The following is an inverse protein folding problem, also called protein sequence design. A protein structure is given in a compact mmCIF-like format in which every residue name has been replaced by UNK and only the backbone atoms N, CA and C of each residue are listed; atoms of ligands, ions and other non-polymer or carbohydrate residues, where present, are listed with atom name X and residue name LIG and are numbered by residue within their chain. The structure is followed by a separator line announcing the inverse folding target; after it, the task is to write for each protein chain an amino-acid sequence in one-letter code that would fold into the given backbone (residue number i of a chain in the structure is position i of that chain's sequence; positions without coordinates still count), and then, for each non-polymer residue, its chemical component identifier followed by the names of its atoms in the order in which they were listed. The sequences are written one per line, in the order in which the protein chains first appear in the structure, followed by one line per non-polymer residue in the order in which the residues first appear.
data_IF_279272436603
#
_entry.id   IF_279272436603
#
_cell.length_a   1.000
_cell.length_b   1.000
_cell.length_c   1.000
_cell.angle_alpha   90.00
_cell.angle_beta   90.00
_cell.angle_gamma   90.00
#
_symmetry.space_group_name_H-M   'P 1'
#
loop_
_entity.id
_entity.type
_entity.pdbx_description
1 polymer ?
#
# COMPACT_ATOMS: atom_id res chain seq x y z
N UNK A 1 -8.17 49.93 25.88
CA UNK A 1 -8.85 48.55 26.14
C UNK A 1 -8.83 48.11 24.87
N UNK A 2 -7.40 46.78 24.50
CA UNK A 2 -6.86 46.25 23.65
C UNK A 2 -7.81 44.57 23.79
N UNK A 3 -8.45 44.28 22.63
CA UNK A 3 -9.08 43.13 23.12
C UNK A 3 -8.45 42.28 22.54
N UNK A 4 -7.76 41.23 23.36
CA UNK A 4 -6.76 39.75 22.72
C UNK A 4 -8.03 38.95 22.43
N UNK A 5 -8.38 38.34 21.10
CA UNK A 5 -8.33 37.23 20.56
C UNK A 5 -7.81 36.06 20.76
N UNK A 6 -8.48 35.36 20.94
CA UNK A 6 -7.61 33.95 21.74
C UNK A 6 -7.98 32.61 20.88
N UNK A 7 -6.74 32.60 19.70
CA UNK A 7 -6.96 31.66 18.71
C UNK A 7 -6.66 30.07 19.05
N UNK A 8 -7.95 29.35 19.36
CA UNK A 8 -7.69 28.30 19.52
C UNK A 8 -7.70 27.61 18.56
N UNK A 9 -6.28 26.79 18.37
CA UNK A 9 -5.96 25.61 17.47
C UNK A 9 -6.40 24.47 18.21
N UNK A 10 -7.26 24.16 16.68
CA UNK A 10 -7.49 22.53 16.69
C UNK A 10 -6.32 21.50 16.11
N UNK A 11 -5.49 21.34 16.90
CA UNK A 11 -4.60 20.60 16.36
C UNK A 11 -5.00 18.75 16.59
N UNK A 12 -5.14 18.38 15.95
CA UNK A 12 -5.44 16.78 15.37
C UNK A 12 -4.37 16.21 15.54
N UNK A 13 -4.11 15.48 16.79
CA UNK A 13 -2.42 14.77 17.38
C UNK A 13 -2.91 13.14 16.42
N UNK A 14 -2.21 13.21 15.67
CA UNK A 14 -2.77 11.74 15.12
C UNK A 14 -2.04 10.66 16.44
N UNK A 15 -2.40 9.83 17.31
CA UNK A 15 -1.54 9.07 17.65
C UNK A 15 -0.51 8.49 17.38
N UNK A 16 0.79 8.99 17.86
CA UNK A 16 2.21 8.94 18.14
C UNK A 16 2.48 7.35 17.78
N UNK A 17 3.03 7.29 16.59
CA UNK A 17 3.24 5.07 16.77
C UNK A 17 4.48 5.39 17.53
N UNK A 18 4.76 4.31 18.69
CA UNK A 18 5.60 4.10 19.08
C UNK A 18 7.01 3.57 18.28
N UNK A 19 8.04 4.17 18.72
CA UNK A 19 8.98 3.56 17.61
C UNK A 19 9.17 1.80 18.76
N UNK A 20 9.41 0.98 17.07
CA UNK A 20 9.09 -0.42 17.18
C UNK A 20 10.63 -0.37 18.28
N UNK A 21 10.19 -0.79 19.47
CA UNK A 21 10.93 -0.93 20.75
C UNK A 21 12.19 -2.50 21.04
N UNK A 22 12.41 -2.75 19.77
CA UNK A 22 12.88 -4.12 19.73
C UNK A 22 14.41 -3.62 18.70
N UNK A 23 15.01 -2.64 18.33
CA UNK A 23 16.31 -2.54 17.30
C UNK A 23 17.36 -3.72 17.57
N UNK A 24 18.52 -3.82 16.62
CA UNK A 24 19.12 -4.53 16.99
C UNK A 24 20.69 -4.35 17.84
N UNK A 25 21.66 -5.58 17.99
CA UNK A 25 23.00 -4.98 19.22
C UNK A 25 23.55 -4.27 18.18
N UNK A 26 24.58 -3.23 18.52
CA UNK A 26 25.89 -2.88 17.81
C UNK A 26 26.46 -3.73 17.25
N UNK A 27 27.14 -3.60 15.58
CA UNK A 27 27.44 -4.82 15.43
C UNK A 27 28.06 -3.79 13.95
N UNK A 28 28.71 -4.84 13.21
CA UNK A 28 29.36 -4.57 11.69
C UNK A 28 28.53 -5.10 10.78
N UNK A 29 27.18 -4.27 10.43
CA UNK A 29 25.86 -4.66 9.59
C UNK A 29 26.38 -3.53 7.93
N UNK A 30 25.81 -4.46 6.98
CA UNK A 30 25.81 -3.79 5.65
C UNK A 30 24.50 -3.35 4.73
N UNK A 31 24.58 -1.98 4.92
CA UNK A 31 23.21 -1.64 4.64
C UNK A 31 22.83 -1.53 3.32
N UNK A 32 21.81 -2.29 2.55
CA UNK A 32 21.40 -2.59 1.29
C UNK A 32 19.92 -1.73 1.14
N UNK A 33 19.44 -0.95 0.22
CA UNK A 33 18.23 -0.72 0.01
C UNK A 33 17.76 -1.33 -0.91
N UNK A 34 16.35 -1.79 -0.57
CA UNK A 34 15.38 -3.05 -1.24
C UNK A 34 14.16 -2.21 -1.21
N UNK A 35 14.06 -3.33 -2.46
CA UNK A 35 12.14 -2.92 -2.50
C UNK A 35 11.55 -3.96 -3.86
N UNK A 36 10.20 -4.76 -3.46
CA UNK A 36 9.73 -5.06 -5.05
C UNK A 36 8.22 -4.75 -5.25
N UNK A 37 7.90 -5.17 -6.67
CA UNK A 37 6.86 -4.77 -7.25
C UNK A 37 6.11 -6.00 -7.12
N UNK A 38 4.38 -5.70 -6.94
CA UNK A 38 3.84 -6.92 -6.40
C UNK A 38 2.44 -6.94 -7.62
N UNK A 39 1.62 -7.38 -7.43
CA UNK A 39 0.17 -7.63 -8.28
C UNK A 39 -0.88 -6.75 -7.52
N UNK A 40 -0.42 -6.32 -6.64
CA UNK A 40 -1.31 -5.28 -5.71
C UNK A 40 -0.81 -4.93 -4.19
N UNK A 41 -1.51 -4.94 -3.32
CA UNK A 41 -1.41 -4.15 -1.83
C UNK A 41 -1.45 -5.65 -0.98
N UNK A 42 -1.70 -6.60 -0.94
CA UNK A 42 -2.29 -7.63 0.28
C UNK A 42 -0.84 -8.68 0.27
N UNK A 43 -0.96 -9.27 1.06
CA UNK A 43 0.06 -10.14 1.47
C UNK A 43 -0.28 -11.84 0.92
N UNK A 44 -1.42 -11.44 0.17
CA UNK A 44 -1.68 -12.93 -0.98
C UNK A 44 -1.24 -12.53 -2.33
N UNK A 45 -1.27 -11.21 -2.47
CA UNK A 45 -0.51 -10.81 -4.36
C UNK A 45 0.73 -11.62 -4.43
N UNK A 46 1.21 -11.49 -5.79
CA UNK A 46 2.50 -11.73 -5.57
C UNK A 46 3.86 -11.06 -6.19
N UNK A 47 4.91 -11.35 -6.28
CA UNK A 47 6.10 -10.56 -6.43
C UNK A 47 6.24 -10.66 -8.13
N UNK A 48 6.44 -9.69 -8.43
CA UNK A 48 6.62 -9.26 -9.89
C UNK A 48 8.06 -8.81 -10.45
N UNK A 49 8.67 -8.31 -9.46
CA UNK A 49 10.10 -7.53 -9.65
C UNK A 49 10.61 -7.33 -7.96
N UNK A 50 12.09 -7.72 -7.61
CA UNK A 50 13.10 -7.77 -6.69
C UNK A 50 13.98 -7.26 -7.02
N UNK A 51 14.34 -6.13 -6.14
CA UNK A 51 15.31 -5.19 -6.28
C UNK A 51 16.36 -5.15 -5.42
N UNK A 52 17.45 -5.01 -5.58
CA UNK A 52 18.16 -3.90 -4.30
C UNK A 52 19.49 -3.02 -4.86
N UNK A 53 20.05 -2.25 -3.78
CA UNK A 53 21.09 -1.61 -4.49
C UNK A 53 22.25 -0.96 -2.71
N UNK A 54 23.29 -0.98 -3.63
CA UNK A 54 24.10 -0.54 -3.12
C UNK A 54 24.96 0.64 -3.87
N UNK A 55 26.06 1.26 -3.10
CA UNK A 55 26.70 2.07 -4.33
C UNK A 55 27.70 1.36 -5.32
N UNK A 56 27.87 0.28 -5.03
CA UNK A 56 29.29 -0.44 -5.46
C UNK A 56 28.40 -1.46 -6.68
N UNK A 57 26.91 -1.75 -6.22
CA UNK A 57 26.30 -3.06 -6.91
C UNK A 57 24.70 -2.69 -7.29
N UNK A 58 23.68 -3.36 -8.11
CA UNK A 58 22.55 -3.45 -7.98
C UNK A 58 21.84 -4.99 -8.61
N UNK A 59 20.91 -5.56 -7.79
CA UNK A 59 20.32 -6.45 -7.97
C UNK A 59 19.07 -6.04 -8.86
N UNK A 60 18.38 -6.48 -9.74
CA UNK A 60 17.03 -6.58 -10.18
C UNK A 60 16.91 -7.45 -11.04
N UNK A 61 15.38 -8.17 -10.95
CA UNK A 61 14.94 -9.53 -11.60
C UNK A 61 13.44 -9.30 -11.30
N UNK A 62 12.98 -9.22 -12.50
CA UNK A 62 11.60 -9.04 -12.76
C UNK A 62 11.29 -10.81 -12.57
N UNK A 63 9.53 -11.14 -11.98
CA UNK A 63 9.14 -12.59 -11.28
C UNK A 63 7.93 -12.51 -12.35
N UNK A 64 7.97 -13.53 -13.30
CA UNK A 64 6.27 -14.26 -13.45
C UNK A 64 5.38 -14.11 -12.61
N UNK A 65 4.42 -13.34 -12.49
CA UNK A 65 3.27 -13.56 -11.38
C UNK A 65 2.56 -14.69 -12.04
N UNK A 66 1.75 -15.52 -11.23
CA UNK A 66 0.48 -16.02 -11.68
C UNK A 66 -0.84 -15.44 -12.16
N UNK A 67 -1.12 -14.29 -10.81
CA UNK A 67 -2.27 -13.81 -11.33
C UNK A 67 -1.34 -12.17 -11.58
N UNK A 68 -2.90 -11.76 -12.53
CA UNK A 68 -2.50 -10.25 -12.90
C UNK A 68 -2.41 -9.01 -12.26
N UNK A 69 -1.72 -8.05 -12.52
CA UNK A 69 -1.65 -6.96 -11.57
C UNK A 69 -2.66 -6.31 -11.93
N UNK A 70 -3.38 -5.87 -10.67
CA UNK A 70 -4.44 -5.20 -10.37
C UNK A 70 -4.02 -3.66 -10.81
N UNK A 71 -5.30 -2.96 -11.23
CA UNK A 71 -4.76 -1.36 -12.23
C UNK A 71 -4.62 -0.78 -11.17
N UNK A 72 -4.33 -0.67 -9.95
CA UNK A 72 -3.46 0.72 -8.78
C UNK A 72 -2.18 -0.20 -9.32
N UNK A 73 -1.44 -1.62 -9.18
CA UNK A 73 -0.49 -1.82 -9.37
C UNK A 73 0.36 -1.82 -10.99
N UNK A 74 -0.30 -1.56 -11.80
CA UNK A 74 -0.52 -2.02 -13.39
C UNK A 74 0.03 -0.38 -13.66
N UNK A 75 -0.28 0.70 -12.92
CA UNK A 75 -0.41 2.26 -13.10
C UNK A 75 1.38 2.43 -12.14
N UNK A 76 1.33 1.78 -10.87
CA UNK A 76 2.20 2.29 -9.84
C UNK A 76 3.73 1.63 -10.44
N UNK A 77 3.59 0.26 -11.34
CA UNK A 77 5.17 -0.46 -11.64
C UNK A 77 4.89 -0.38 -12.99
N UNK A 78 4.18 0.41 -13.72
CA UNK A 78 4.42 0.53 -15.46
C UNK A 78 4.54 -0.91 -16.13
N UNK A 79 4.03 -1.98 -15.38
CA UNK A 79 4.11 -3.28 -15.95
C UNK A 79 2.17 -3.58 -16.31
N UNK A 80 2.62 -4.99 -16.89
CA UNK A 80 1.23 -5.82 -17.61
C UNK A 80 1.41 -6.98 -17.74
N UNK A 81 0.53 -7.90 -17.43
CA UNK A 81 0.93 -8.94 -17.49
C UNK A 81 0.05 -9.32 -19.40
N UNK A 82 -0.11 -10.34 -19.97
CA UNK A 82 -0.27 -10.31 -21.41
C UNK A 82 -0.31 -12.19 -21.72
N UNK A 83 -1.35 -12.04 -22.58
CA UNK A 83 -1.08 -13.50 -23.01
C UNK A 83 -0.60 -13.28 -24.56
N UNK A 84 0.22 -13.93 -24.87
CA UNK A 84 0.80 -14.27 -26.67
C UNK A 84 0.68 -15.73 -27.27
N UNK A 85 -0.40 -15.84 -27.52
CA UNK A 85 -0.38 -17.16 -28.22
C UNK A 85 -0.90 -18.38 -26.65
N UNK A 86 -0.03 -19.06 -26.70
CA UNK A 86 0.16 -20.26 -25.19
C UNK A 86 0.62 -19.66 -23.62
N UNK A 87 1.40 -18.29 -23.92
CA UNK A 87 2.66 -18.20 -23.14
C UNK A 87 2.03 -16.64 -22.08
N UNK A 88 2.20 -16.72 -20.96
CA UNK A 88 2.04 -15.36 -20.34
C UNK A 88 3.23 -14.60 -20.07
N UNK A 89 3.34 -13.15 -20.36
CA UNK A 89 4.59 -12.37 -21.08
C UNK A 89 4.28 -11.03 -19.45
N UNK A 90 5.49 -10.57 -19.09
CA UNK A 90 5.41 -9.28 -18.20
C UNK A 90 5.85 -8.52 -19.50
N UNK A 91 5.26 -7.55 -19.69
CA UNK A 91 5.61 -6.25 -20.40
C UNK A 91 5.53 -5.36 -19.56
N UNK A 92 6.10 -4.18 -20.09
CA UNK A 92 6.58 -2.83 -19.99
C UNK A 92 5.49 -1.92 -20.25
N UNK A 93 4.23 -0.82 -19.40
CA UNK A 93 3.31 -0.32 -20.25
C UNK A 93 3.61 0.70 -21.07
N UNK A 94 4.41 1.55 -20.80
CA UNK A 94 4.90 2.11 -21.56
C UNK A 94 5.49 2.00 -23.28
N UNK A 95 6.32 1.25 -23.04
CA UNK A 95 7.06 0.71 -24.29
C UNK A 95 6.82 -0.40 -24.83
N UNK A 96 5.60 -1.04 -24.08
CA UNK A 96 5.39 -2.72 -24.79
C UNK A 96 6.25 -3.61 -24.75
N UNK A 97 7.75 -3.08 -24.46
CA UNK A 97 8.59 -4.40 -24.40
C UNK A 97 8.41 -5.42 -23.37
N UNK A 98 8.52 -6.81 -24.00
CA UNK A 98 8.64 -7.90 -22.98
C UNK A 98 9.89 -7.65 -22.06
N UNK A 99 9.88 -8.39 -20.72
CA UNK A 99 10.02 -7.89 -19.47
C UNK A 99 10.89 -9.26 -19.45
N UNK A 100 12.08 -9.83 -19.41
CA UNK A 100 12.45 -10.56 -18.59
C UNK A 100 12.71 -11.36 -17.50
N UNK A 101 11.71 -12.79 -17.71
CA UNK A 101 11.18 -12.83 -15.86
C UNK A 101 11.89 -14.31 -15.89
N UNK A 102 12.14 -14.12 -14.39
CA UNK A 102 12.19 -15.93 -13.82
C UNK A 102 10.83 -16.04 -13.27
N UNK A 103 11.23 -17.39 -12.85
CA UNK A 103 10.37 -18.23 -11.78
C UNK A 103 10.93 -17.27 -10.36
N UNK A 104 9.56 -17.31 -9.40
CA UNK A 104 10.04 -16.62 -8.44
C UNK A 104 11.02 -17.10 -7.46
N UNK A 105 10.70 -18.46 -7.62
CA UNK A 105 12.02 -19.70 -6.59
C UNK A 105 13.23 -19.42 -7.50
N UNK A 106 13.31 -19.42 -8.79
CA UNK A 106 14.58 -18.98 -9.40
C UNK A 106 15.15 -17.62 -9.04
N UNK A 107 14.55 -16.58 -8.98
CA UNK A 107 14.42 -15.32 -8.57
C UNK A 107 15.05 -15.13 -7.26
N UNK A 108 14.47 -15.76 -6.20
CA UNK A 108 14.62 -15.93 -4.87
C UNK A 108 16.00 -16.17 -4.51
N UNK A 109 16.35 -17.50 -5.13
CA UNK A 109 17.64 -17.90 -4.95
C UNK A 109 18.86 -17.29 -5.11
N UNK A 110 18.62 -16.69 -6.69
CA UNK A 110 19.50 -15.71 -7.00
C UNK A 110 19.75 -14.46 -6.40
N UNK A 111 19.04 -14.04 -5.38
CA UNK A 111 18.52 -12.92 -4.64
C UNK A 111 19.46 -13.25 -3.57
N UNK A 112 19.10 -14.42 -2.78
CA UNK A 112 20.02 -14.70 -1.45
C UNK A 112 21.53 -14.96 -1.94
N UNK A 113 21.84 -15.63 -3.44
CA UNK A 113 23.17 -15.18 -3.85
C UNK A 113 24.07 -14.18 -4.07
N UNK A 114 23.48 -13.32 -4.45
CA UNK A 114 23.73 -11.51 -4.38
C UNK A 114 24.21 -11.62 -3.00
N UNK A 115 23.02 -11.46 -2.39
CA UNK A 115 23.23 -11.11 -0.87
C UNK A 115 24.50 -11.19 -0.10
N UNK A 116 24.29 -12.26 -0.45
CA UNK A 116 26.00 -13.43 0.39
C UNK A 116 27.25 -12.65 -0.26
N UNK A 117 26.90 -13.18 -1.73
CA UNK A 117 28.17 -12.04 -2.58
C UNK A 117 28.24 -10.44 -1.85
N UNK A 118 27.19 -9.56 -1.78
CA UNK A 118 28.00 -8.38 -1.12
C UNK A 118 28.07 -8.20 0.14
N UNK A 119 27.81 -9.45 0.96
CA UNK A 119 27.97 -9.44 2.70
C UNK A 119 29.32 -8.95 2.81
N UNK A 120 29.98 -9.48 2.65
CA UNK A 120 31.41 -9.09 2.63
C UNK A 120 32.15 -9.15 3.73
N UNK A 121 32.57 -8.30 3.89
CA UNK A 121 33.35 -8.55 5.40
C UNK A 121 32.34 -7.76 6.53
N UNK A 122 31.13 -8.01 6.34
CA UNK A 122 29.92 -7.56 7.27
C UNK A 122 29.74 -8.63 8.00
N UNK A 123 30.43 -8.78 9.20
CA UNK A 123 30.43 -9.96 10.01
C UNK A 123 29.27 -10.52 10.50
N UNK A 124 28.49 -9.35 10.54
CA UNK A 124 26.97 -9.10 11.93
C UNK A 124 25.72 -9.34 10.53
N UNK A 125 26.01 -9.38 9.42
CA UNK A 125 25.09 -9.74 8.65
C UNK A 125 24.57 -8.25 7.93
N UNK A 126 23.57 -8.29 7.51
CA UNK A 126 23.09 -7.29 6.19
C UNK A 126 21.39 -6.96 7.30
N UNK A 127 21.22 -5.75 6.87
CA UNK A 127 19.97 -4.58 7.07
C UNK A 127 19.53 -4.40 5.81
N UNK A 128 17.97 -5.02 5.45
CA UNK A 128 17.75 -4.14 4.47
C UNK A 128 16.77 -3.32 4.66
N UNK A 129 16.44 -1.57 3.72
CA UNK A 129 16.31 -0.47 3.99
C UNK A 129 15.58 -0.28 3.16
N UNK A 130 14.50 -0.36 3.02
CA UNK A 130 12.67 0.02 2.31
C UNK A 130 12.16 0.76 2.76
N UNK A 131 11.20 1.46 2.29
CA UNK A 131 10.30 2.87 2.20
C UNK A 131 8.86 2.30 1.94
N UNK A 132 7.77 1.66 3.13
CA UNK A 132 6.70 1.98 3.12
C UNK A 132 5.86 2.24 4.34
N UNK A 133 4.75 2.61 4.04
CA UNK A 133 4.01 3.13 5.06
C UNK A 133 2.78 1.90 6.00
N UNK A 134 3.20 0.41 5.22
CA UNK A 134 2.26 -0.59 5.84
C UNK A 134 3.10 -1.82 5.68
N UNK A 135 4.75 -1.83 6.01
CA UNK A 135 5.45 -2.56 6.36
C UNK A 135 4.74 -4.25 5.56
N UNK A 136 4.16 -3.82 4.00
CA UNK A 136 3.90 -5.35 3.55
C UNK A 136 4.98 -5.76 2.82
N UNK A 137 5.70 -5.57 2.41
CA UNK A 137 6.83 -6.31 1.50
C UNK A 137 7.73 -6.92 2.15
N UNK A 138 8.19 -7.04 3.51
CA UNK A 138 8.66 -7.69 4.32
C UNK A 138 8.20 -9.12 4.78
N UNK A 139 6.61 -8.55 4.74
CA UNK A 139 6.09 -9.92 5.34
C UNK A 139 5.56 -11.03 3.86
N UNK A 140 5.55 -10.05 3.03
CA UNK A 140 5.29 -10.76 1.30
C UNK A 140 6.74 -11.94 1.01
N UNK A 141 7.60 -10.98 1.19
CA UNK A 141 9.19 -11.60 1.18
C UNK A 141 9.46 -13.02 1.86
N UNK A 142 8.76 -12.99 3.13
CA UNK A 142 9.70 -13.88 4.51
C UNK A 142 8.27 -14.89 3.58
N UNK A 143 7.14 -14.67 3.69
CA UNK A 143 6.24 -15.85 2.97
C UNK A 143 6.50 -16.65 1.92
N UNK A 144 7.12 -15.92 0.72
CA UNK A 144 7.67 -16.43 -0.25
C UNK A 144 8.54 -17.09 -0.10
N UNK A 145 9.72 -16.76 0.55
CA UNK A 145 10.96 -17.10 1.00
C UNK A 145 10.89 -18.75 1.82
N UNK A 146 9.68 -18.93 2.72
CA UNK A 146 9.01 -20.21 3.79
C UNK A 146 8.34 -21.02 2.70
N UNK A 147 7.78 -20.43 1.57
CA UNK A 147 7.44 -21.14 0.58
C UNK A 147 8.37 -21.93 -0.25
N UNK A 148 9.37 -21.77 -0.19
CA UNK A 148 10.59 -22.63 -0.86
C UNK A 148 11.53 -22.58 -0.27
N UNK A 149 11.01 -22.95 1.29
CA UNK A 149 12.31 -23.28 1.79
C UNK A 149 13.86 -22.66 2.21
N UNK A 150 13.21 -21.65 1.71
CA UNK A 150 14.73 -20.28 1.79
C UNK A 150 14.89 -19.38 2.99
N UNK A 151 14.43 -19.51 4.05
CA UNK A 151 13.61 -18.48 5.01
C UNK A 151 15.17 -18.79 5.27
N UNK A 152 15.48 -19.71 6.27
CA UNK A 152 16.87 -20.06 6.79
C UNK A 152 17.92 -19.85 6.39
N UNK A 153 18.02 -19.97 5.05
CA UNK A 153 19.55 -19.28 4.19
C UNK A 153 18.93 -17.88 4.26
N UNK A 154 18.47 -17.27 4.19
CA UNK A 154 17.89 -16.24 4.40
C UNK A 154 18.55 -15.38 5.62
N UNK A 155 17.90 -15.84 6.82
CA UNK A 155 17.70 -15.18 8.04
C UNK A 155 19.63 -15.95 8.73
N UNK A 156 20.39 -16.15 7.88
CA UNK A 156 21.56 -16.53 8.05
C UNK A 156 22.47 -15.15 7.58
N UNK A 157 22.23 -14.40 6.68
CA UNK A 157 22.47 -13.49 5.80
C UNK A 157 21.81 -11.76 6.20
N UNK A 158 20.15 -12.05 6.34
CA UNK A 158 19.98 -10.36 7.02
C UNK A 158 19.48 -10.42 8.25
N UNK A 159 19.49 -9.71 8.99
CA UNK A 159 19.67 -9.44 10.36
C UNK A 159 18.24 -8.82 10.64
N UNK A 160 17.78 -7.65 9.94
CA UNK A 160 16.55 -7.07 10.05
C UNK A 160 16.03 -6.22 8.95
N UNK A 161 15.12 -5.49 9.01
CA UNK A 161 14.38 -4.47 8.08
C UNK A 161 14.34 -3.16 9.08
N UNK A 162 14.89 -2.31 8.30
CA UNK A 162 14.64 -0.71 8.65
C UNK A 162 13.87 0.02 7.52
N UNK A 163 12.52 0.53 8.34
CA UNK A 163 11.83 0.87 7.35
C UNK A 163 12.31 2.44 6.85
N UNK A 164 12.62 3.42 5.94
CA UNK A 164 12.75 4.54 5.48
C UNK A 164 11.60 5.66 6.13
N UNK A 165 10.43 5.03 5.70
CA UNK A 165 9.06 5.82 6.25
C UNK A 165 9.19 6.05 7.68
N UNK A 166 8.75 4.98 8.71
CA UNK A 166 9.07 4.87 9.90
C UNK A 166 9.94 6.32 10.34
N UNK A 167 11.21 6.09 10.05
CA UNK A 167 12.88 6.91 10.27
C UNK A 167 12.17 8.72 9.97
N UNK A 168 11.56 8.72 8.89
CA UNK A 168 11.60 10.01 8.13
C UNK A 168 10.48 10.28 9.27
N UNK A 169 9.31 9.74 9.13
CA UNK A 169 8.01 9.98 10.18
C UNK A 169 8.58 10.44 11.41
N UNK A 170 8.99 10.11 12.39
CA UNK A 170 10.04 10.49 13.44
C UNK A 170 10.88 11.84 13.32
N UNK A 171 11.68 11.66 12.11
CA UNK A 171 13.14 12.51 12.40
C UNK A 171 12.61 13.74 11.55
N UNK A 172 11.65 13.66 10.55
CA UNK A 172 11.17 14.83 9.89
C UNK A 172 9.72 15.18 10.37
N UNK A 173 9.06 15.10 11.27
CA UNK A 173 8.05 15.32 11.69
C UNK A 173 7.55 16.74 11.18
N UNK A 174 8.06 17.78 11.36
CA UNK A 174 7.97 19.20 11.50
C UNK A 174 8.62 19.68 10.02
N UNK A 175 9.01 18.59 9.02
CA UNK A 175 10.32 19.77 8.44
C UNK A 175 9.37 19.28 6.76
N UNK A 176 8.74 18.42 6.84
CA UNK A 176 7.46 17.64 5.53
C UNK A 176 6.55 17.68 5.41
N UNK A 177 5.67 17.77 4.45
CA UNK A 177 3.88 17.62 4.85
C UNK A 177 3.86 15.89 4.45
N UNK A 178 4.49 15.54 3.71
CA UNK A 178 4.55 14.19 3.55
C UNK A 178 5.74 12.94 3.31
N UNK A 179 5.64 11.99 4.09
CA UNK A 179 7.15 10.97 3.89
C UNK A 179 6.94 10.31 3.12
N UNK A 180 6.12 10.45 1.57
CA UNK A 180 6.38 9.73 0.76
C UNK A 180 7.73 9.93 -0.35
N UNK A 181 8.12 9.05 -0.72
CA UNK A 181 9.44 9.23 -1.38
C UNK A 181 9.90 10.37 -2.29
N UNK A 182 8.73 10.34 -2.99
CA UNK A 182 8.60 11.80 -3.97
C UNK A 182 9.06 13.03 -3.24
N UNK A 183 7.94 13.18 -1.75
CA UNK A 183 8.11 14.33 -1.14
C UNK A 183 9.64 14.45 -0.47
N UNK A 184 9.84 13.50 -0.12
CA UNK A 184 11.66 12.95 0.68
C UNK A 184 12.63 13.37 -0.43
N UNK A 185 12.64 12.91 -1.73
CA UNK A 185 13.13 12.97 -2.64
C UNK A 185 13.81 14.64 -3.36
N UNK A 186 12.67 15.14 -3.16
CA UNK A 186 12.83 16.64 -3.75
C UNK A 186 12.64 17.73 -2.49
N UNK A 187 12.27 17.55 -1.33
CA UNK A 187 12.57 18.48 -0.21
C UNK A 187 13.81 18.56 0.46
N UNK A 188 14.48 16.79 0.98
CA UNK A 188 15.39 16.72 1.33
C UNK A 188 16.66 16.61 0.32
N UNK A 189 17.15 15.88 -0.59
CA UNK A 189 18.29 15.40 -1.73
C UNK A 189 18.30 16.50 -3.22
N UNK A 190 16.81 17.42 -3.05
CA UNK A 190 16.37 18.13 -4.39
C UNK A 190 16.51 17.70 -5.54
N UNK A 191 16.08 16.18 -5.59
CA UNK A 191 16.64 15.59 -6.81
C UNK A 191 14.72 15.07 -7.45
N UNK A 192 14.01 15.14 -8.50
CA UNK A 192 13.13 14.74 -8.95
C UNK A 192 13.33 13.06 -9.45
N UNK A 193 13.03 12.05 -9.08
CA UNK A 193 13.14 10.77 -9.29
C UNK A 193 11.86 9.87 -10.25
N UNK A 194 12.27 9.63 -11.06
CA UNK A 194 11.45 8.04 -11.73
C UNK A 194 11.21 7.15 -10.57
N UNK A 195 9.97 7.19 -9.80
CA UNK A 195 9.52 5.66 -8.96
C UNK A 195 9.13 4.56 -9.32
N UNK A 196 8.64 4.63 -10.94
CA UNK A 196 7.81 3.29 -11.46
C UNK A 196 8.94 1.87 -11.00
N UNK A 197 10.25 1.76 -10.71
CA UNK A 197 11.14 1.05 -10.58
C UNK A 197 11.06 0.68 -9.44
N UNK A 198 11.52 -0.30 -9.34
CA UNK A 198 11.57 -1.29 -7.83
C UNK A 198 13.39 -0.54 -7.25
N UNK A 199 14.05 -0.59 -8.15
CA UNK A 199 15.56 -0.40 -7.94
C UNK A 199 16.08 0.95 -7.66
N UNK A 200 14.63 1.19 -8.65
CA UNK A 200 15.04 3.48 -7.90
C UNK A 200 14.78 3.90 -6.70
N UNK A 201 13.63 3.18 -6.62
CA UNK A 201 12.82 2.83 -5.26
C UNK A 201 13.69 2.83 -4.08
N UNK A 202 14.49 1.33 -4.07
CA UNK A 202 15.35 1.08 -3.33
C UNK A 202 17.01 2.13 -3.57
N UNK A 203 17.44 1.99 -4.24
CA UNK A 203 18.08 3.05 -4.08
C UNK A 203 18.31 4.62 -3.22
N UNK A 204 17.24 5.14 -3.74
CA UNK A 204 16.51 6.30 -3.16
C UNK A 204 15.74 6.17 -1.98
N UNK A 205 15.64 5.04 -1.29
CA UNK A 205 15.29 4.67 0.12
C UNK A 205 16.60 4.75 1.14
N UNK A 206 17.44 4.19 0.31
CA UNK A 206 18.79 4.49 1.18
C UNK A 206 19.71 5.93 1.37
N UNK A 207 19.16 6.12 0.15
CA UNK A 207 19.74 7.76 0.12
C UNK A 207 19.32 8.72 1.18
N UNK A 208 18.01 8.42 1.25
CA UNK A 208 17.08 9.35 2.48
C UNK A 208 17.73 8.68 3.48
N UNK A 209 17.99 7.90 4.11
CA UNK A 209 18.20 7.07 5.18
C UNK A 209 19.48 7.63 5.71
N UNK A 210 20.69 7.80 4.51
CA UNK A 210 22.31 8.18 4.94
C UNK A 210 21.90 9.46 4.95
N UNK A 211 21.45 10.11 4.37
CA UNK A 211 21.15 11.94 4.03
C UNK A 211 20.26 12.21 5.67
N UNK A 212 19.46 11.26 6.47
CA UNK A 212 18.98 11.80 7.59
C UNK A 212 20.07 11.54 8.42
N UNK A 213 20.26 10.44 8.13
CA UNK A 213 22.32 9.89 9.33
C UNK A 213 23.26 11.21 9.24
N UNK A 214 23.33 11.31 7.92
CA UNK A 214 23.98 12.99 8.02
C UNK A 214 23.90 13.96 8.53
N UNK A 215 22.72 14.78 8.69
CA UNK A 215 21.73 15.64 9.20
C UNK A 215 22.06 15.48 10.80
N UNK A 216 22.03 14.50 11.34
CA UNK A 216 22.09 14.26 12.46
C UNK A 216 23.52 14.49 13.23
N UNK A 217 24.14 13.79 12.32
CA UNK A 217 25.74 13.78 12.76
C UNK A 217 25.82 15.65 12.82
N UNK A 218 25.69 16.10 12.12
CA UNK A 218 25.78 17.24 11.91
C UNK A 218 25.15 18.52 12.55
N UNK A 219 24.25 17.97 13.52
CA UNK A 219 23.46 18.47 14.95
C UNK A 219 24.89 18.15 16.09
N UNK A 220 25.22 17.00 15.99
CA UNK A 220 25.58 16.88 16.89
C UNK A 220 27.26 17.81 16.83
N UNK A 221 27.98 18.71 16.40
CA UNK A 221 29.09 19.38 16.59
C UNK A 221 30.03 18.69 17.04
N UNK A 222 29.93 17.48 16.06
CA UNK A 222 31.90 15.73 15.71
C UNK A 222 31.77 16.60 14.16
N UNK A 223 32.23 17.74 14.28
CA UNK A 223 32.79 17.96 12.94
C UNK A 223 34.41 17.60 13.04
N UNK A 224 34.40 16.35 12.84
CA UNK A 224 35.82 15.81 12.64
C UNK A 224 36.17 14.63 12.47
N UNK A 225 36.32 13.97 10.50
CA UNK A 225 36.27 13.12 10.42
C UNK A 225 36.37 13.01 8.95
N UNK A 226 37.53 12.27 8.32
CA UNK A 226 37.99 12.37 7.02
C UNK A 226 36.36 11.54 6.16
N UNK A 227 36.67 12.02 4.89
CA UNK A 227 35.86 11.55 3.89
C UNK A 227 35.43 9.59 3.55
N UNK A 228 35.95 9.04 4.63
CA UNK A 228 35.97 7.59 4.43
C UNK A 228 34.60 6.97 4.52
N UNK A 229 34.40 6.21 3.45
CA UNK A 229 33.28 5.71 3.22
C UNK A 229 31.97 4.65 4.08
N UNK A 230 33.34 3.98 4.68
CA UNK A 230 32.92 2.87 5.73
C UNK A 230 32.95 3.57 7.31
N UNK A 231 33.46 4.89 7.63
CA UNK A 231 32.85 4.88 8.39
C UNK A 231 31.59 5.97 8.38
N UNK A 232 31.20 6.52 7.04
CA UNK A 232 30.18 6.94 6.94
C UNK A 232 28.62 5.71 7.20
N UNK A 233 29.08 4.90 6.73
CA UNK A 233 28.00 3.84 6.85
C UNK A 233 27.73 2.98 8.04
N UNK A 234 29.02 2.69 8.82
CA UNK A 234 28.80 2.67 10.48
C UNK A 234 27.83 3.75 11.02
N UNK A 235 28.17 4.94 10.95
CA UNK A 235 27.51 5.93 11.61
C UNK A 235 25.66 5.92 10.88
N UNK A 236 25.70 5.35 10.07
CA UNK A 236 24.48 5.49 9.54
C UNK A 236 23.84 4.30 10.09
N UNK A 237 24.22 3.01 10.67
CA UNK A 237 24.22 1.68 10.83
C UNK A 237 23.65 2.07 12.33
N UNK A 238 24.50 2.76 13.24
CA UNK A 238 23.82 3.53 14.29
C UNK A 238 23.10 3.99 14.37
N UNK A 239 22.77 5.33 13.48
CA UNK A 239 21.14 6.29 13.77
C UNK A 239 19.70 5.38 13.50
N UNK A 240 20.51 3.97 12.32
CA UNK A 240 18.71 3.80 12.12
C UNK A 240 18.47 2.22 13.11
N UNK A 241 19.93 2.06 14.33
CA UNK A 241 19.39 0.39 14.61
C UNK A 241 18.67 0.61 15.72
N UNK A 242 18.08 1.54 16.17
CA UNK A 242 16.86 1.43 17.26
C UNK A 242 15.39 1.25 16.01
N UNK A 243 15.45 1.55 15.04
CA UNK A 243 14.57 1.13 13.83
C UNK A 243 14.39 0.10 13.44
N UNK A 244 15.32 -0.28 13.38
CA UNK A 244 15.60 -1.64 12.52
C UNK A 244 14.50 -3.11 13.33
N UNK A 245 13.43 -3.57 12.57
CA UNK A 245 13.13 -4.47 12.71
C UNK A 245 14.19 -6.11 12.77
N UNK A 246 14.20 -6.33 13.84
CA UNK A 246 14.68 -7.99 13.24
C UNK A 246 13.93 -8.82 12.43
N UNK A 247 14.69 -9.59 11.44
CA UNK A 247 14.10 -10.69 10.65
C UNK A 247 12.87 -11.91 11.56
N UNK A 248 12.89 -12.04 12.98
CA UNK A 248 12.74 -13.37 13.46
C UNK A 248 11.13 -12.48 14.02
N UNK A 249 11.28 -11.31 14.95
CA UNK A 249 9.77 -9.90 15.23
C UNK A 249 9.48 -9.73 13.29
N UNK A 250 9.92 -9.56 12.31
CA UNK A 250 9.03 -9.24 11.34
C UNK A 250 8.16 -11.20 10.91
N UNK A 251 8.72 -11.86 11.00
CA UNK A 251 8.33 -12.79 10.88
C UNK A 251 7.08 -13.14 11.58
N UNK A 252 7.42 -13.16 13.30
CA UNK A 252 6.37 -13.16 13.96
C UNK A 252 4.98 -12.10 14.13
N UNK A 253 5.16 -10.86 13.76
CA UNK A 253 4.24 -9.96 13.42
C UNK A 253 3.34 -10.79 11.86
N UNK A 254 3.76 -10.87 11.29
CA UNK A 254 3.17 -11.49 10.29
C UNK A 254 2.27 -12.45 10.52
N UNK A 255 2.77 -13.37 11.16
CA UNK A 255 1.82 -14.85 11.58
C UNK A 255 0.96 -14.33 12.24
N UNK A 256 0.84 -13.04 13.15
CA UNK A 256 0.15 -12.65 13.76
C UNK A 256 -1.12 -12.04 13.09
N UNK A 257 -0.49 -11.07 11.53
CA UNK A 257 -1.38 -10.47 10.85
C UNK A 257 -2.21 -11.70 9.96
N UNK A 258 -1.47 -12.62 9.80
CA UNK A 258 -2.14 -13.91 8.84
C UNK A 258 -3.38 -14.50 9.91
N UNK A 259 -3.40 -14.79 11.11
CA UNK A 259 -4.48 -15.12 12.35
C UNK A 259 -5.37 -14.04 11.79
N UNK A 260 -5.16 -12.51 12.17
CA UNK A 260 -6.32 -11.37 12.13
C UNK A 260 -6.77 -11.83 10.70
N UNK A 261 -6.14 -11.77 9.85
CA UNK A 261 -6.61 -11.84 8.06
C UNK A 261 -7.48 -13.17 8.28
N UNK A 262 -7.18 -14.49 8.58
CA UNK A 262 -8.12 -15.61 8.50
C UNK A 262 -9.22 -15.46 9.26
N UNK A 263 -9.26 -14.75 10.19
CA UNK A 263 -10.41 -14.29 11.13
C UNK A 263 -11.56 -13.49 10.47
N UNK A 264 -10.94 -12.19 9.76
CA UNK A 264 -11.47 -11.42 8.80
C UNK A 264 -12.18 -11.94 7.89
N UNK A 265 -11.32 -13.43 7.47
CA UNK A 265 -12.31 -14.12 6.19
C UNK A 265 -13.30 -14.80 6.83
N UNK A 266 -13.47 -15.46 8.15
CA UNK A 266 -14.44 -16.29 8.69
C UNK A 266 -15.64 -15.03 8.70
N UNK A 267 -15.66 -13.55 8.71
CA UNK A 267 -16.35 -12.53 8.92
C UNK A 267 -17.19 -12.34 7.46
N UNK A 268 -17.04 -12.28 6.49
CA UNK A 268 -16.51 -12.03 5.09
C UNK A 268 -18.30 -12.14 4.94
N UNK A 269 -19.22 -13.09 5.22
CA UNK A 269 -20.24 -13.02 4.70
C UNK A 269 -21.33 -11.94 5.38
N UNK A 270 -20.71 -11.43 6.91
CA UNK A 270 -21.66 -10.08 7.59
C UNK A 270 -21.20 -9.46 6.84
N UNK A 271 -20.18 -8.44 6.29
CA UNK A 271 -19.56 -7.62 5.79
C UNK A 271 -19.56 -7.49 4.31
N UNK A 272 -19.74 -8.69 3.39
CA UNK A 272 -19.83 -8.60 1.61
C UNK A 272 -20.70 -7.61 1.55
N UNK A 273 -21.82 -7.48 1.97
CA UNK A 273 -23.11 -6.45 0.94
C UNK A 273 -22.49 -5.32 0.95
N UNK A 274 -21.73 -4.67 2.00
CA UNK A 274 -21.05 -3.18 2.32
C UNK A 274 -20.05 -3.14 1.30
N UNK A 275 -19.10 -4.31 1.34
CA UNK A 275 -17.97 -4.27 0.15
C UNK A 275 -18.44 -4.32 -0.84
N UNK A 276 -19.80 -4.33 -1.37
CA UNK A 276 -19.78 -4.50 -2.89
C UNK A 276 -20.62 -3.33 -3.56
N UNK A 277 -21.40 -2.94 -2.64
CA UNK A 277 -22.27 -1.25 -3.03
C UNK A 277 -21.21 -0.22 -3.22
N UNK A 278 -20.68 0.60 -2.62
CA UNK A 278 -19.74 1.53 -3.14
C UNK A 278 -18.84 1.91 -2.26
N UNK A 279 -17.65 2.67 -2.07
CA UNK A 279 -16.73 3.19 -1.91
C UNK A 279 -16.17 3.98 -0.31
N UNK A 280 -17.51 4.27 -0.16
CA UNK A 280 -18.14 5.33 1.48
C UNK A 280 -18.13 3.57 2.03
N UNK A 281 -19.35 2.97 1.60
CA UNK A 281 -19.52 1.95 2.81
C UNK A 281 -18.33 0.83 3.05
N UNK A 282 -17.41 0.57 1.88
CA UNK A 282 -16.22 -0.34 2.39
C UNK A 282 -15.47 0.35 2.92
N UNK A 283 -15.11 1.79 3.16
CA UNK A 283 -14.60 2.72 3.95
C UNK A 283 -15.04 2.23 5.11
N UNK A 284 -16.04 2.09 5.41
CA UNK A 284 -16.89 2.29 6.78
C UNK A 284 -16.93 0.94 7.44
N UNK A 285 -17.48 -0.44 6.65
CA UNK A 285 -17.53 -1.57 6.96
C UNK A 285 -15.93 -2.18 6.93
N UNK A 286 -15.06 -1.70 6.33
CA UNK A 286 -13.48 -2.23 6.32
C UNK A 286 -12.75 -1.94 8.10
N UNK A 287 -12.87 -0.97 8.69
CA UNK A 287 -12.15 -1.32 10.09
C UNK A 287 -13.11 -1.61 10.65
N UNK A 288 -14.66 -1.70 10.84
CA UNK A 288 -15.30 -2.56 11.55
C UNK A 288 -15.07 -4.38 11.60
N UNK A 289 -14.89 -4.53 10.50
CA UNK A 289 -14.21 -6.21 10.35
C UNK A 289 -13.15 -6.11 10.71
N UNK A 290 -11.92 -5.38 10.60
CA UNK A 290 -10.90 -5.87 11.04
C UNK A 290 -10.78 -5.88 12.75
N UNK A 291 -11.72 -4.69 13.30
CA UNK A 291 -11.84 -4.72 15.03
C UNK A 291 -12.07 -6.18 15.54
N UNK A 292 -13.59 -6.31 14.69
CA UNK A 292 -13.96 -7.91 15.25
C UNK A 292 -12.66 -9.14 15.38
N UNK A 293 -11.76 -9.06 14.25
CA UNK A 293 -11.07 -10.01 13.72
C UNK A 293 -9.86 -9.98 14.92
N UNK A 294 -9.47 -8.50 14.88
CA UNK A 294 -8.02 -8.11 15.89
C UNK A 294 -8.73 -8.73 17.79
N UNK A 295 -9.59 -8.27 17.75
CA UNK A 295 -10.22 -8.93 19.45
C UNK A 295 -10.81 -10.21 19.52
N UNK A 296 -9.84 -11.21 18.44
CA UNK A 296 -10.34 -12.65 18.46
C UNK A 296 -11.91 -13.15 17.73
N UNK A 297 -13.12 -12.29 17.42
CA UNK A 297 -14.18 -12.99 17.12
C UNK A 297 -14.12 -13.35 16.06
N UNK A 298 -14.73 -14.25 15.38
CA UNK A 298 -14.64 -14.77 14.34
C UNK A 298 -16.72 -15.49 14.51
N UNK A 299 -16.66 -15.45 12.67
CA UNK A 299 -18.49 -15.73 12.48
C UNK A 299 -19.05 -16.77 13.46
N UNK A 300 -18.79 -17.64 13.66
CA UNK A 300 -19.18 -18.60 14.68
C UNK A 300 -19.69 -18.11 15.86
N UNK A 301 -18.45 -17.03 16.84
CA UNK A 301 -19.14 -16.62 17.82
C UNK A 301 -20.17 -16.09 17.56
N UNK A 302 -20.24 -15.03 17.05
CA UNK A 302 -21.46 -13.83 16.61
C UNK A 302 -22.63 -14.97 16.63
N UNK A 303 -22.30 -16.10 15.90
CA UNK A 303 -23.49 -16.87 15.17
C UNK A 303 -23.97 -17.51 16.56
N UNK A 304 -23.61 -18.09 17.67
CA UNK A 304 -23.72 -18.31 18.90
C UNK A 304 -24.45 -17.88 19.61
N UNK A 305 -24.00 -16.39 19.68
CA UNK A 305 -24.51 -15.54 20.58
C UNK A 305 -25.73 -14.96 20.11
N UNK A 306 -25.92 -14.98 19.11
CA UNK A 306 -27.27 -14.36 18.04
C UNK A 306 -28.45 -15.95 18.88
N UNK A 307 -28.01 -16.82 18.35
CA UNK A 307 -28.88 -18.00 18.73
C UNK A 307 -29.32 -18.32 20.46
N UNK A 308 -28.34 -17.95 20.91
CA UNK A 308 -28.49 -18.14 22.44
C UNK A 308 -29.50 -16.81 23.29
N UNK A 309 -29.35 -15.74 22.78
CA UNK A 309 -29.83 -14.35 23.59
C UNK A 309 -30.39 -13.47 22.14
N UNK A 310 -29.85 -13.49 21.11
CA UNK A 310 -30.56 -12.30 20.23
C UNK A 310 -29.34 -11.50 20.53
N UNK A 311 -29.81 -9.97 20.16
CA UNK A 311 -29.36 -8.71 19.97
C UNK A 311 -28.64 -8.24 21.85
N UNK A 312 -29.33 -8.82 22.63
CA UNK A 312 -28.68 -8.80 24.05
C UNK A 312 -27.01 -9.52 24.30
N UNK A 313 -27.23 -10.87 23.61
CA UNK A 313 -26.23 -11.90 24.93
C UNK A 313 -24.94 -11.63 23.14
N UNK A 314 -25.20 -10.96 21.83
CA UNK A 314 -24.35 -10.40 21.06
C UNK A 314 -24.08 -9.29 21.83
N UNK A 315 -24.61 -8.09 22.13
CA UNK A 315 -23.73 -7.14 23.15
C UNK A 315 -22.83 -7.15 24.23
N UNK A 316 -23.48 -8.25 24.81
CA UNK A 316 -22.41 -8.58 25.52
C UNK A 316 -21.73 -9.22 25.32
N UNK A 317 -21.54 -10.34 24.21
CA UNK A 317 -20.40 -10.57 24.25
C UNK A 317 -18.91 -9.34 23.15
N UNK A 318 -20.04 -8.32 22.41
CA UNK A 318 -18.92 -7.47 21.39
C UNK A 318 -18.61 -6.24 23.16
N UNK A 319 -19.26 -5.96 23.98
CA UNK A 319 -18.64 -5.07 24.93
C UNK A 319 -18.10 -5.37 25.47
N UNK A 320 -17.67 -7.13 26.12
CA UNK A 320 -16.77 -7.74 26.83
C UNK A 320 -15.39 -7.77 26.15
N UNK A 321 -15.16 -8.23 24.81
CA UNK A 321 -14.50 -8.49 23.82
C UNK A 321 -13.74 -7.05 23.98
N UNK A 322 -14.48 -5.46 23.44
CA UNK A 322 -14.24 -4.29 22.25
C UNK A 322 -14.10 -3.12 23.99
N UNK A 323 -13.42 -3.45 24.63
CA UNK A 323 -13.86 -2.41 26.25
C UNK A 323 -13.21 -1.29 25.95
N UNK A 324 -11.73 -1.18 24.94
CA UNK A 324 -11.64 0.05 25.00
C UNK A 324 -12.02 0.96 23.62
N UNK A 325 -12.85 0.40 23.16
CA UNK A 325 -13.07 0.82 21.58
C UNK A 325 -14.08 1.88 21.85
N UNK A 326 -14.21 3.19 20.91
CA UNK A 326 -15.08 4.00 21.08
C UNK A 326 -16.79 3.68 20.94
N UNK A 327 -17.57 4.21 21.97
CA UNK A 327 -18.88 3.63 21.82
C UNK A 327 -19.78 3.93 20.74
N UNK A 328 -19.18 5.06 19.64
CA UNK A 328 -20.11 5.00 18.36
C UNK A 328 -19.39 4.01 17.36
N UNK A 329 -18.57 3.49 17.44
CA UNK A 329 -17.78 2.37 16.62
C UNK A 329 -18.73 0.64 17.32
N UNK A 330 -19.01 0.75 18.47
CA UNK A 330 -19.89 -0.27 19.04
C UNK A 330 -20.84 -0.46 18.60
N UNK A 331 -21.88 0.58 18.75
CA UNK A 331 -23.36 1.02 17.86
C UNK A 331 -23.31 0.66 16.90
N UNK A 332 -22.26 0.80 15.67
CA UNK A 332 -22.07 0.55 14.17
C UNK A 332 -22.00 -0.52 14.22
N UNK A 333 -20.97 -1.44 14.72
CA UNK A 333 -21.06 -2.69 14.51
C UNK A 333 -22.04 -3.60 15.02
N UNK A 334 -22.19 -3.13 16.01
CA UNK A 334 -24.05 -3.89 16.65
C UNK A 334 -24.94 -3.52 15.45
N UNK A 335 -25.43 -2.78 15.10
CA UNK A 335 -25.78 -2.44 13.80
C UNK A 335 -25.86 -3.28 12.53
N UNK A 336 -24.69 -2.97 11.64
CA UNK A 336 -24.46 -4.14 10.82
C UNK A 336 -24.31 -5.60 11.25
N UNK A 337 -24.30 -6.42 12.77
CA UNK A 337 -24.63 -7.23 12.68
C UNK A 337 -25.70 -7.51 12.99
N UNK A 338 -26.92 -7.29 13.55
CA UNK A 338 -28.38 -6.96 13.77
C UNK A 338 -28.83 -7.60 12.46
N UNK A 339 -28.42 -6.08 11.49
CA UNK A 339 -28.71 -6.36 9.86
C UNK A 339 -28.54 -7.66 9.28
N UNK A 340 -27.66 -8.59 9.56
CA UNK A 340 -27.33 -9.83 9.15
C UNK A 340 -28.03 -11.05 10.07
N UNK A 341 -27.99 -10.73 11.32
CA UNK A 341 -28.53 -11.91 11.83
C UNK A 341 -29.65 -11.95 11.64
N UNK A 342 -30.71 -11.32 11.99
CA UNK A 342 -31.99 -10.62 12.01
C UNK A 342 -32.94 -10.85 10.66
N UNK A 343 -33.60 -11.32 10.39
CA UNK A 343 -33.93 -12.00 9.28
C UNK A 343 -35.53 -10.70 8.80
N UNK A 344 -35.67 -10.04 9.48
CA UNK A 344 -36.29 -8.94 9.89
C UNK A 344 -36.25 -7.57 9.51
N UNK A 345 -34.76 -7.80 9.62
CA UNK A 345 -33.62 -6.35 9.10
C UNK A 345 -33.32 -6.52 7.67
N UNK A 346 -33.89 -5.83 7.12
CA UNK A 346 -32.79 -5.74 5.32
C UNK A 346 -31.40 -4.79 6.16
N UNK A 347 -30.42 -5.03 5.44
CA UNK A 347 -29.24 -4.37 5.70
C UNK A 347 -29.67 -2.85 4.95
N UNK A 348 -29.51 -2.07 6.07
CA UNK A 348 -29.73 -0.71 5.58
C UNK A 348 -28.28 -0.02 5.68
N UNK A 349 -27.97 1.56 4.78
CA UNK A 349 -27.18 2.06 4.45
C UNK A 349 -27.60 3.12 5.58
N UNK A 350 -26.13 3.56 6.21
CA UNK A 350 -26.64 4.30 7.04
C UNK A 350 -26.14 5.64 6.75
N UNK A 351 -25.86 6.42 5.24
CA UNK A 351 -25.04 7.13 4.51
C UNK A 351 -26.20 7.69 3.32
N UNK A 352 -27.52 6.71 3.31
CA UNK A 352 -27.89 7.57 2.05
C UNK A 352 -28.92 8.73 2.87
N UNK A 353 -29.24 9.62 4.05
CA UNK A 353 -29.47 10.58 4.60
C UNK A 353 -29.27 11.88 3.78
N UNK A 354 -28.15 11.84 3.40
CA UNK A 354 -27.93 13.47 2.91
C UNK A 354 -28.21 13.40 1.01
N UNK A 355 -28.27 12.33 0.48
CA UNK A 355 -28.65 12.62 -0.81
C UNK A 355 -30.42 13.02 -1.52
N UNK A 356 -31.12 12.56 -0.61
CA UNK A 356 -32.24 12.72 -0.96
C UNK A 356 -33.37 14.36 -0.75
N UNK A 357 -31.98 14.88 0.77
CA UNK A 357 -32.82 16.10 1.12
C UNK A 357 -31.97 17.26 -0.46
N UNK A 358 -30.79 17.06 -0.63
CA UNK A 358 -30.17 17.71 -1.80
C UNK A 358 -30.83 17.64 -3.33
N UNK A 359 -31.34 16.65 -3.03
CA UNK A 359 -32.60 16.19 -4.73
C UNK A 359 -33.45 16.90 -4.30
N UNK A 360 -33.95 17.09 -3.19
CA UNK A 360 -35.77 17.57 -3.25
C UNK A 360 -35.26 19.46 -2.75
N UNK A 361 -34.36 19.93 -1.94
CA UNK A 361 -33.90 21.24 -2.51
C UNK A 361 -33.27 21.73 -4.03
N UNK A 362 -32.49 20.84 -4.58
CA UNK A 362 -32.77 21.06 -5.73
C UNK A 362 -33.90 21.48 -7.13
N UNK A 363 -34.50 20.19 -6.55
CA UNK A 363 -36.16 20.24 -7.07
C UNK A 363 -36.63 21.81 -6.72
N UNK A 364 -37.11 21.60 -5.73
CA UNK A 364 -37.87 23.41 -5.29
C UNK A 364 -37.32 24.43 -6.14
N UNK A 365 -35.63 24.29 -6.13
CA UNK A 365 -35.03 25.34 -6.44
C UNK A 365 -35.11 25.64 -8.20
N UNK A 366 -35.65 24.41 -8.83
CA UNK A 366 -35.78 24.44 -10.42
C UNK A 366 -37.57 25.10 -10.33
N UNK A 367 -38.35 24.44 -10.15
CA UNK A 367 -39.30 24.67 -9.87
C UNK A 367 -40.22 26.12 -9.44
N UNK A 368 -39.36 26.86 -8.68
CA UNK A 368 -39.38 28.75 -8.37
C UNK A 368 -39.00 29.34 -9.38
N UNK A 369 -37.82 29.02 -10.34
CA UNK A 369 -37.38 29.16 -11.10
C UNK A 369 -38.48 29.43 -12.86
N UNK A 370 -38.78 28.43 -12.72
CA UNK A 370 -39.38 28.23 -13.81
C UNK A 370 -40.98 28.99 -13.34
N UNK A 371 -41.44 29.22 -12.77
CA UNK A 371 -42.37 29.57 -12.19
C UNK A 371 -42.26 31.75 -12.58
N UNK A 372 -41.24 32.11 -12.44
CA UNK A 372 -40.75 33.70 -12.64
C UNK A 372 -40.72 34.16 -14.18
N UNK A 373 -40.31 32.65 -15.33
CA UNK A 373 -40.09 33.66 -16.35
C UNK A 373 -41.16 33.11 -17.89
N UNK A 374 -42.39 33.43 -17.58
CA UNK A 374 -43.58 33.14 -18.00
C UNK A 374 -44.11 34.78 -17.96
N UNK A 375 -43.48 35.60 -17.78
CA UNK A 375 -43.82 36.87 -18.82
C UNK A 375 -43.08 37.70 -19.24
N UNK A 376 -42.69 37.92 -20.18
CA UNK A 376 -42.94 38.90 -21.67
C UNK A 376 -42.73 38.03 -22.99
N UNK A 377 -43.80 38.22 -23.74
CA UNK A 377 -43.29 38.73 -25.24
C UNK A 377 -42.37 37.88 -26.24
N UNK A 378 -42.77 36.79 -27.29
CA UNK A 378 -43.36 37.48 -28.78
C UNK A 378 -42.05 37.75 -29.69
N UNK A 379 -42.69 37.49 -30.91
CA UNK A 379 -42.38 38.00 -31.64
C UNK A 379 -40.87 37.07 -32.38
N UNK A 380 -40.55 36.66 -33.35
CA UNK A 380 -40.23 36.85 -34.89
C UNK A 380 -39.32 36.06 -35.54
N UNK A 381 -39.50 34.88 -36.43
CA UNK A 381 -38.35 34.76 -37.35
C UNK A 381 -37.39 33.95 -37.49
N UNK A 382 -37.86 32.54 -38.37
CA UNK A 382 -36.71 31.79 -39.10
C UNK A 382 -36.81 32.57 -40.37
N UNK A 383 -35.28 31.77 -41.07
CA UNK A 383 -35.16 30.46 -41.73
C UNK A 383 -33.59 30.00 -41.80
N UNK A 384 -34.70 28.20 -42.24
CA UNK A 384 -33.46 27.60 -43.44
C UNK A 384 -31.82 28.26 -43.76
N UNK A 385 -31.29 26.83 -43.53
CA UNK A 385 -30.84 25.93 -44.42
C UNK A 385 -29.79 25.21 -44.02
N UNK A 386 -30.29 23.44 -44.29
CA UNK A 386 -30.06 22.50 -45.00
C UNK A 386 -28.23 22.57 -45.59
N UNK A 387 -27.63 21.73 -45.47
CA UNK A 387 -27.27 20.33 -45.97
C UNK A 387 -26.41 19.55 -45.21
N UNK A 388 -26.63 18.14 -45.26
CA UNK A 388 -26.39 16.86 -46.20
C UNK A 388 -25.21 16.32 -46.21
N UNK A 389 -24.38 15.48 -45.89
CA UNK A 389 -24.27 14.30 -46.26
C UNK A 389 -23.13 13.08 -45.91
N UNK A 390 -23.62 12.17 -45.62
CA UNK A 390 -22.87 10.72 -45.16
C UNK A 390 -21.89 10.38 -45.90
N UNK A 391 -21.41 9.00 -45.80
CA UNK A 391 -19.88 8.86 -45.53
C UNK A 391 -19.47 7.61 -46.46
N UNK A 392 -18.03 7.57 -46.45
CA UNK A 392 -17.24 7.26 -47.34
C UNK A 392 -16.61 5.78 -46.62
N UNK A 393 -16.76 4.44 -47.32
CA UNK A 393 -16.29 3.12 -47.24
C UNK A 393 -15.47 2.83 -47.95
N UNK A 394 -14.69 1.93 -47.30
CA UNK A 394 -13.79 0.73 -47.78
C UNK A 394 -13.15 0.75 -48.90
N UNK A 395 -11.88 -0.01 -48.76
CA UNK A 395 -11.07 -1.16 -49.65
C UNK A 395 -9.82 -1.68 -49.26
N UNK A 396 -10.28 -3.11 -48.98
CA UNK A 396 -9.90 -4.05 -48.78
C UNK A 396 -8.60 -4.75 -50.01
N UNK A 397 -7.08 -5.15 -49.13
CA UNK A 397 -6.66 -6.75 -49.67
C UNK A 397 -5.86 -6.00 -51.21
N UNK A 398 -4.76 -7.08 -51.25
CA UNK A 398 -3.98 -7.98 -50.03
C UNK A 398 -2.84 -8.18 -50.96
N UNK A 399 -2.04 -9.31 -49.96
CA UNK A 399 -0.82 -10.00 -50.88
C UNK A 399 0.57 -9.43 -51.01
N UNK A 400 2.15 -10.30 -50.22
CA UNK A 400 2.41 -11.38 -50.90
C UNK A 400 3.65 -11.81 -50.07
N UNK A 401 3.73 -13.12 -49.67
CA UNK A 401 4.92 -13.76 -49.76
C UNK A 401 6.48 -13.37 -49.48
N UNK A 402 6.84 -14.34 -49.28
CA UNK A 402 8.06 -15.24 -49.17
C UNK A 402 8.76 -15.52 -47.85
N UNK A 403 8.61 -17.08 -47.54
CA UNK A 403 9.39 -17.80 -47.17
C UNK A 403 10.99 -17.46 -47.03
N UNK A 404 11.01 -18.26 -45.54
CA UNK A 404 11.93 -19.84 -45.54
C UNK A 404 13.66 -18.96 -45.48
N UNK A 405 14.15 -19.54 -44.14
CA UNK A 405 15.33 -20.48 -44.09
C UNK A 405 15.33 -20.80 -42.57
N UNK A 406 15.62 -21.93 -41.94
CA UNK A 406 16.12 -22.53 -41.09
C UNK A 406 17.64 -22.88 -41.30
N UNK A 407 18.15 -22.92 -39.64
CA UNK A 407 19.38 -23.71 -39.40
C UNK A 407 20.58 -22.73 -38.73
N UNK A 408 20.96 -22.64 -37.76
CA UNK A 408 21.48 -24.04 -37.04
C UNK A 408 21.08 -23.86 -35.06
#
# INVERSE_FOLDING_TARGET
MVSTTTIVENGKSSPSRKPCTSGIGPGNYRLIGWDMDTTGKKVIDEICQIASYTPSSSYSQYVMPYKDLNPPAMKRHNMKVVTIGKFRVLKDNKTDKVLKTKSEVSALADFLTWLESIRGNATDGIILVYHEPRKIIPAMLLESLKKYNLLERFKEIVKGFANGFNIAEVKCANTVDAFTLRTLSRTLLNQETQLDNARDRACLALQIVQHLSSLEVAKGNEANGSGDSDCTMNKTVEFIREFVQPVELAEQEYAEMKVVFERQNTLKPIFEFFFRINRRERQHASPLRRLLAEAGIEYIQLKEAWSNGKKESLEKLIREKLTTTEEKKIEDLLFVLESHFDPDKKPQLRISGDRTQIKAEKSKIIDDKENNNNKCNSSTESPDTTTSSSPLKIKSEPSENSTIIAEE
#
